data_IF_078244027473
#
_entry.id   IF_078244027473
#
_cell.length_a   1.000
_cell.length_b   1.000
_cell.length_c   1.000
_cell.angle_alpha   90.00
_cell.angle_beta   90.00
_cell.angle_gamma   90.00
#
_symmetry.space_group_name_H-M   'P 1'
#
loop_
_entity.id
_entity.type
_entity.pdbx_description
1 polymer ?
#
# COMPACT_ATOMS: atom_id res chain seq x y z
N UNK A 1 9.62 24.92 15.33
CA UNK A 1 8.75 24.98 13.98
C UNK A 1 7.81 23.53 14.22
N UNK A 2 6.86 23.16 14.89
CA UNK A 2 5.84 22.23 14.81
C UNK A 2 5.69 21.55 13.62
N UNK A 3 5.79 20.32 13.17
CA UNK A 3 5.82 19.64 11.60
C UNK A 3 3.83 19.70 11.57
N UNK A 4 3.44 20.52 10.86
CA UNK A 4 1.70 20.48 10.58
C UNK A 4 1.40 18.68 10.51
N UNK A 5 0.53 18.35 11.63
CA UNK A 5 0.57 16.80 11.89
C UNK A 5 -1.23 16.71 11.63
N UNK A 6 -2.12 16.21 10.87
CA UNK A 6 -3.14 15.93 11.05
C UNK A 6 -3.48 14.67 11.82
N UNK A 7 -4.17 15.16 13.22
CA UNK A 7 -4.76 14.77 14.36
C UNK A 7 -6.33 13.98 14.22
N UNK A 8 -6.52 12.94 14.53
CA UNK A 8 -7.64 11.92 14.57
C UNK A 8 -7.83 11.56 15.79
N UNK A 9 -8.93 11.53 16.45
CA UNK A 9 -9.26 11.11 17.26
C UNK A 9 -10.59 10.05 17.21
N UNK A 10 -10.60 8.75 17.44
CA UNK A 10 -11.43 7.88 17.43
C UNK A 10 -12.46 7.21 18.66
N UNK A 11 -13.21 7.59 18.62
CA UNK A 11 -13.96 7.37 19.96
C UNK A 11 -14.38 5.62 19.60
N UNK A 12 -14.77 5.34 21.14
CA UNK A 12 -15.42 4.21 21.69
C UNK A 12 -16.29 3.67 20.25
N UNK A 13 -16.32 2.18 19.70
CA UNK A 13 -17.37 2.13 18.72
C UNK A 13 -17.49 2.83 17.30
N UNK A 14 -16.48 3.78 16.91
CA UNK A 14 -17.11 4.47 15.76
C UNK A 14 -15.77 4.39 14.82
N UNK A 15 -15.93 4.25 13.93
CA UNK A 15 -15.32 3.51 12.94
C UNK A 15 -14.94 5.30 12.09
N UNK A 16 -13.91 5.10 11.45
CA UNK A 16 -13.07 6.34 10.40
C UNK A 16 -12.54 5.59 9.25
N UNK A 17 -12.99 5.61 8.29
CA UNK A 17 -12.05 5.67 7.13
C UNK A 17 -11.58 6.92 5.93
N UNK A 18 -10.22 6.81 5.87
CA UNK A 18 -9.39 7.41 5.57
C UNK A 18 -9.27 7.08 3.98
N UNK A 19 -10.16 7.47 2.91
CA UNK A 19 -9.73 6.98 1.54
C UNK A 19 -9.59 7.69 1.07
N UNK A 20 -7.85 8.39 0.44
CA UNK A 20 -7.83 9.52 -0.25
C UNK A 20 -7.91 9.06 -1.82
N UNK A 21 -7.70 9.44 -2.90
CA UNK A 21 -7.34 9.58 -4.01
C UNK A 21 -5.56 9.25 -4.10
N UNK A 22 -5.12 9.25 -5.03
CA UNK A 22 -3.29 8.83 -4.61
C UNK A 22 -2.62 10.13 -4.83
N UNK A 23 -1.54 10.35 -4.29
CA UNK A 23 -0.48 11.51 -4.25
C UNK A 23 0.10 11.48 -5.55
N UNK A 24 0.04 12.61 -6.46
CA UNK A 24 0.89 12.96 -7.77
C UNK A 24 1.89 13.78 -7.42
N UNK A 25 2.92 13.69 -7.32
CA UNK A 25 4.10 14.18 -7.22
C UNK A 25 4.93 15.14 -8.26
N UNK A 26 4.60 16.28 -8.14
CA UNK A 26 5.21 17.24 -10.14
C UNK A 26 6.76 16.37 -9.73
N UNK A 27 7.54 17.12 -11.26
CA UNK A 27 8.92 17.38 -11.14
C UNK A 27 9.30 17.91 -9.74
N UNK A 28 10.61 18.20 -9.11
CA UNK A 28 11.14 18.88 -8.13
C UNK A 28 10.01 19.09 -6.80
N UNK A 29 8.86 18.55 -6.75
CA UNK A 29 7.98 18.42 -5.60
C UNK A 29 8.38 18.51 -4.62
N UNK A 30 7.84 18.89 -2.93
CA UNK A 30 8.93 18.46 -1.76
C UNK A 30 7.88 18.34 -1.08
N UNK A 31 7.01 16.85 -0.58
CA UNK A 31 5.56 16.34 -0.19
C UNK A 31 6.12 16.10 1.63
N UNK A 32 5.44 16.50 2.74
CA UNK A 32 5.28 15.43 3.83
C UNK A 32 4.13 16.20 4.38
N UNK A 33 3.79 14.85 4.10
CA UNK A 33 2.29 14.35 5.39
C UNK A 33 2.62 13.44 6.95
N UNK A 34 2.10 13.72 7.88
CA UNK A 34 2.23 13.23 9.20
C UNK A 34 0.68 13.47 9.44
N UNK A 35 0.33 12.19 9.96
CA UNK A 35 -1.20 11.90 10.46
C UNK A 35 -0.93 10.80 11.47
N UNK A 36 -1.25 11.67 12.82
CA UNK A 36 -1.62 10.71 13.93
C UNK A 36 -3.02 10.36 14.16
N UNK A 37 -3.35 8.98 14.38
CA UNK A 37 -4.51 8.44 14.82
C UNK A 37 -4.70 8.16 16.45
N UNK A 38 -5.49 8.82 17.26
CA UNK A 38 -5.50 8.19 18.26
C UNK A 38 -6.90 7.32 18.77
N UNK A 39 -6.62 6.10 18.75
CA UNK A 39 -7.93 4.90 18.75
C UNK A 39 -7.94 3.93 19.71
N UNK A 40 -9.67 4.27 19.70
CA UNK A 40 -10.03 3.14 21.39
C UNK A 40 -9.67 2.31 21.38
N UNK A 41 -9.61 0.49 21.66
CA UNK A 41 -9.77 -0.65 21.94
C UNK A 41 -11.05 -1.01 20.97
N UNK A 42 -12.17 -0.66 21.18
CA UNK A 42 -13.71 -0.60 20.72
C UNK A 42 -13.58 0.07 18.77
N UNK A 43 -12.84 0.67 18.65
CA UNK A 43 -12.50 1.61 17.48
C UNK A 43 -12.26 0.85 15.97
N UNK A 44 -12.70 0.96 15.00
CA UNK A 44 -12.17 0.97 13.96
C UNK A 44 -11.85 1.89 13.09
N UNK A 45 -10.21 1.49 11.86
CA UNK A 45 -9.90 2.54 11.26
C UNK A 45 -9.24 1.49 10.02
N UNK A 46 -9.85 2.71 9.02
CA UNK A 46 -9.23 2.00 7.73
C UNK A 46 -8.67 3.20 7.01
N UNK A 47 -7.08 3.31 6.79
CA UNK A 47 -6.66 4.21 6.22
C UNK A 47 -5.92 4.14 4.73
N UNK A 48 -6.11 4.69 3.33
CA UNK A 48 -5.11 4.09 2.49
C UNK A 48 -4.30 5.55 2.46
N UNK A 49 -3.39 5.23 1.94
CA UNK A 49 -2.23 6.13 1.86
C UNK A 49 -1.32 5.58 0.80
N UNK A 50 -1.46 6.63 -0.53
CA UNK A 50 -0.90 6.02 -1.56
C UNK A 50 -0.14 7.05 -2.55
N UNK A 51 0.57 7.14 -3.04
CA UNK A 51 1.43 7.58 -3.96
C UNK A 51 2.12 7.25 -5.53
N UNK A 52 1.70 8.03 -6.40
CA UNK A 52 2.67 7.46 -7.71
C UNK A 52 3.76 7.88 -8.22
N UNK A 53 4.57 7.95 -9.17
CA UNK A 53 5.44 8.07 -9.63
C UNK A 53 5.70 9.58 -9.87
N UNK A 54 4.93 10.24 -10.52
CA UNK A 54 4.33 11.69 -10.60
C UNK A 54 3.49 11.22 -12.25
N UNK A 55 3.84 12.44 -13.10
CA UNK A 55 2.71 12.84 -14.26
C UNK A 55 3.36 11.55 -14.98
N UNK A 56 2.94 10.36 -15.47
CA UNK A 56 3.72 9.69 -16.06
C UNK A 56 3.07 9.53 -17.60
N UNK A 57 2.36 10.13 -18.22
CA UNK A 57 1.82 10.78 -18.81
C UNK A 57 2.78 11.39 -19.80
N UNK A 58 3.38 12.73 -19.04
CA UNK A 58 4.34 13.93 -19.29
C UNK A 58 5.31 13.57 -19.41
N UNK A 59 6.12 12.05 -18.70
CA UNK A 59 7.30 11.56 -18.49
C UNK A 59 8.44 11.76 -17.36
N UNK A 60 7.38 12.32 -16.53
CA UNK A 60 7.67 12.57 -14.87
C UNK A 60 7.78 11.21 -13.84
N UNK A 61 8.61 10.64 -14.10
CA UNK A 61 8.91 9.20 -13.42
C UNK A 61 9.49 9.07 -11.91
N UNK A 62 9.27 9.30 -10.92
CA UNK A 62 9.72 9.01 -9.32
C UNK A 62 10.74 11.00 -9.19
N UNK A 63 10.36 12.01 -10.14
CA UNK A 63 11.39 13.38 -10.60
C UNK A 63 10.96 14.32 -9.21
N UNK A 64 10.35 13.77 -8.42
CA UNK A 64 9.63 14.82 -6.99
C UNK A 64 11.35 15.08 -6.76
N UNK A 65 11.62 15.81 -5.84
CA UNK A 65 12.39 16.17 -4.75
C UNK A 65 12.70 15.27 -3.25
N UNK A 66 11.70 15.09 -2.87
CA UNK A 66 10.85 14.23 -1.40
C UNK A 66 9.90 14.01 -1.25
N UNK A 67 9.16 12.42 -1.04
CA UNK A 67 8.35 12.38 -0.55
C UNK A 67 8.42 11.85 0.70
N UNK A 68 6.92 12.08 2.12
CA UNK A 68 7.41 12.07 3.27
C UNK A 68 6.36 11.85 3.56
N UNK A 69 5.65 10.38 3.78
CA UNK A 69 4.29 9.85 4.28
C UNK A 69 4.32 9.30 6.08
N UNK A 70 3.73 10.01 6.80
CA UNK A 70 3.78 9.16 8.01
C UNK A 70 2.40 8.48 8.70
N UNK A 71 2.13 7.63 8.89
CA UNK A 71 1.11 6.75 9.59
C UNK A 71 1.62 6.59 11.01
N UNK A 72 0.99 7.34 11.73
CA UNK A 72 1.07 7.40 13.04
C UNK A 72 -0.04 6.90 14.06
N UNK A 73 -0.06 5.54 14.52
CA UNK A 73 -1.33 5.18 15.29
C UNK A 73 -1.11 4.80 16.65
N UNK A 74 -1.77 5.27 17.66
CA UNK A 74 -1.32 5.54 18.94
C UNK A 74 -3.00 4.80 19.67
N UNK A 75 -2.80 3.83 20.94
CA UNK A 75 -3.68 3.73 21.82
C UNK A 75 -4.32 4.70 22.83
N UNK A 76 -5.72 4.84 22.59
CA UNK A 76 -5.73 6.17 23.81
C UNK A 76 -6.14 6.06 25.26
N UNK A 77 -5.86 4.81 25.34
CA UNK A 77 -5.90 3.78 26.61
C UNK A 77 -4.67 3.91 27.80
N UNK A 78 -3.61 3.85 26.52
CA UNK A 78 -2.25 3.48 27.44
C UNK A 78 -1.26 4.23 26.57
N UNK A 79 -1.31 5.15 25.48
CA UNK A 79 -0.78 6.29 25.05
C UNK A 79 0.17 5.19 24.25
N UNK A 80 -0.07 4.20 23.95
CA UNK A 80 1.44 3.32 23.57
C UNK A 80 1.44 3.35 21.96
N UNK A 81 2.28 3.42 21.19
CA UNK A 81 1.74 3.38 19.74
C UNK A 81 1.79 1.90 19.19
N UNK A 82 0.81 1.96 18.40
CA UNK A 82 0.26 0.74 17.69
C UNK A 82 0.91 0.48 16.83
N UNK A 83 1.32 1.27 15.73
CA UNK A 83 1.80 0.96 14.24
C UNK A 83 2.32 2.93 13.81
N UNK A 84 3.17 2.54 13.47
CA UNK A 84 4.18 3.70 13.10
C UNK A 84 5.13 3.58 11.82
N UNK A 85 3.93 3.83 10.34
CA UNK A 85 4.21 3.70 9.18
C UNK A 85 5.13 4.53 8.67
N UNK A 86 5.85 5.17 7.55
CA UNK A 86 7.05 6.15 7.26
C UNK A 86 7.63 5.80 5.79
N UNK A 87 7.08 6.43 4.89
CA UNK A 87 7.28 5.86 3.55
C UNK A 87 7.99 7.80 3.12
N UNK A 88 9.64 7.11 3.07
CA UNK A 88 10.32 8.20 2.67
C UNK A 88 11.06 7.98 1.42
N UNK A 89 10.91 8.83 0.07
CA UNK A 89 11.47 9.13 -0.95
C UNK A 89 12.09 10.05 -1.14
N UNK A 90 13.30 10.10 -1.63
CA UNK A 90 14.58 11.27 -1.90
C UNK A 90 15.31 11.42 -2.98
N UNK A 91 15.24 12.17 -3.33
CA UNK A 91 15.91 12.18 -4.89
C UNK A 91 17.72 12.15 -4.14
N UNK A 92 18.52 11.91 -4.34
CA UNK A 92 19.63 11.58 -3.96
C UNK A 92 20.72 10.85 -2.97
N UNK A 93 20.05 9.56 -2.32
CA UNK A 93 20.66 8.65 -1.36
C UNK A 93 20.88 7.21 -1.89
N UNK A 94 20.08 6.77 -2.65
CA UNK A 94 20.18 5.32 -3.70
C UNK A 94 19.71 5.85 -4.99
N UNK A 95 18.78 6.42 -5.66
CA UNK A 95 18.24 6.77 -6.49
C UNK A 95 18.56 7.31 -7.63
N UNK A 96 19.91 7.65 -7.80
CA UNK A 96 20.58 7.39 -9.12
C UNK A 96 20.18 6.54 -10.30
N UNK A 97 19.22 6.50 -10.78
CA UNK A 97 18.62 5.75 -11.77
C UNK A 97 16.97 5.40 -11.69
N UNK A 98 16.46 4.98 -12.44
CA UNK A 98 15.25 4.16 -12.38
C UNK A 98 14.91 3.57 -11.84
N UNK A 99 15.79 2.86 -11.47
CA UNK A 99 16.11 1.44 -10.80
C UNK A 99 15.68 0.62 -9.91
N UNK A 100 15.59 1.74 -8.76
CA UNK A 100 15.04 1.65 -7.78
C UNK A 100 13.60 1.07 -7.64
N UNK A 101 12.80 1.76 -8.68
CA UNK A 101 11.10 0.96 -8.44
C UNK A 101 10.79 0.62 -9.69
N UNK A 102 11.93 0.65 -10.71
CA UNK A 102 11.70 -0.24 -12.05
C UNK A 102 10.49 0.18 -12.47
N UNK A 103 9.47 -0.42 -13.37
CA UNK A 103 8.62 -0.04 -13.87
C UNK A 103 7.45 -0.37 -13.00
N UNK A 104 7.19 -0.15 -11.62
CA UNK A 104 6.13 0.16 -10.51
C UNK A 104 6.20 1.63 -10.46
N UNK A 105 4.54 1.98 -10.85
CA UNK A 105 4.47 3.38 -11.10
C UNK A 105 3.61 4.11 -9.76
N UNK A 106 3.18 2.66 -8.73
CA UNK A 106 2.61 3.23 -7.82
C UNK A 106 2.64 2.41 -6.53
N UNK A 107 2.71 2.89 -5.47
CA UNK A 107 2.94 2.17 -4.39
C UNK A 107 1.99 2.74 -3.22
N UNK A 108 1.09 1.79 -2.38
CA UNK A 108 -0.11 1.77 -1.63
C UNK A 108 -0.01 1.07 -0.54
N UNK A 109 -0.08 1.92 0.52
CA UNK A 109 -0.60 1.38 2.11
C UNK A 109 -2.08 1.43 2.41
N UNK A 110 -2.64 0.29 2.99
CA UNK A 110 -3.69 -0.12 3.47
C UNK A 110 -3.56 -0.47 4.84
N UNK A 111 -4.15 0.07 5.96
CA UNK A 111 -4.40 -0.11 6.76
C UNK A 111 -5.87 -0.65 7.92
N UNK A 112 -6.13 -2.03 8.16
CA UNK A 112 -7.15 -1.70 8.76
C UNK A 112 -6.95 -2.11 10.15
N UNK A 113 -7.67 -1.93 11.48
CA UNK A 113 -7.51 -2.14 12.13
C UNK A 113 -9.16 -1.93 13.08
N UNK A 114 -9.19 -3.21 13.99
CA UNK A 114 -10.21 -3.47 14.66
C UNK A 114 -11.28 -4.03 15.32
N UNK A 115 -12.06 -4.98 15.19
CA UNK A 115 -12.86 -5.83 15.55
C UNK A 115 -14.04 -5.96 14.51
N UNK A 116 -14.34 -4.74 14.04
CA UNK A 116 -15.09 -4.20 12.97
C UNK A 116 -14.46 -5.47 11.32
N UNK A 117 -13.20 -5.41 11.74
CA UNK A 117 -12.62 -5.86 10.17
C UNK A 117 -11.91 -6.94 9.94
N UNK A 118 -12.20 -8.11 11.44
CA UNK A 118 -11.68 -9.17 11.47
C UNK A 118 -11.82 -10.33 10.38
N UNK A 119 -13.16 -10.39 9.87
CA UNK A 119 -13.36 -11.04 8.78
C UNK A 119 -12.64 -10.55 7.78
N UNK A 120 -12.67 -9.18 7.18
CA UNK A 120 -12.25 -8.49 6.02
C UNK A 120 -10.59 -8.84 6.06
N UNK A 121 -9.76 -8.40 7.45
CA UNK A 121 -8.28 -8.79 6.79
C UNK A 121 -8.02 -10.07 6.90
N UNK A 122 -8.84 -11.37 7.73
CA UNK A 122 -8.74 -12.33 7.03
C UNK A 122 -8.88 -12.82 6.01
N UNK A 123 -9.65 -12.83 4.88
CA UNK A 123 -10.64 -12.72 3.80
C UNK A 123 -9.21 -11.98 2.62
N UNK A 124 -8.88 -10.49 2.85
CA UNK A 124 -7.86 -10.29 2.45
C UNK A 124 -6.19 -11.06 2.52
N UNK A 125 -5.88 -11.51 3.33
CA UNK A 125 -4.56 -11.91 3.80
C UNK A 125 -4.99 -13.00 2.95
N UNK A 126 -5.94 -13.64 3.05
CA UNK A 126 -6.13 -15.22 1.82
C UNK A 126 -5.77 -14.89 0.19
N UNK A 127 -6.95 -13.81 -0.14
CA UNK A 127 -7.05 -13.43 -1.44
C UNK A 127 -5.34 -12.88 -1.92
N UNK A 128 -4.68 -11.81 -0.96
CA UNK A 128 -3.26 -11.60 -1.18
C UNK A 128 -2.32 -12.86 -1.71
N UNK A 129 -2.45 -13.93 -0.50
CA UNK A 129 -1.59 -14.73 -0.08
C UNK A 129 -1.91 -15.73 -1.35
N UNK A 130 -2.96 -15.79 -2.03
CA UNK A 130 -3.01 -16.77 -2.82
C UNK A 130 -2.59 -16.10 -4.75
N UNK A 131 -2.94 -15.01 -4.61
CA UNK A 131 -2.36 -14.45 -5.85
C UNK A 131 -1.37 -14.27 -5.71
N UNK A 132 -0.55 -13.84 -4.89
CA UNK A 132 1.14 -13.47 -4.75
C UNK A 132 1.58 -15.47 -5.05
N UNK A 133 1.12 -16.29 -4.35
CA UNK A 133 1.46 -17.55 -4.52
C UNK A 133 1.31 -18.21 -6.19
N UNK A 134 0.56 -18.01 -6.58
CA UNK A 134 0.49 -18.19 -8.28
C UNK A 134 0.70 -17.28 -8.90
N UNK A 135 1.18 -16.39 -8.77
CA UNK A 135 2.49 -14.94 -9.54
C UNK A 135 3.48 -15.48 -9.49
N UNK A 136 3.87 -15.77 -8.31
CA UNK A 136 5.35 -16.61 -7.62
C UNK A 136 5.44 -18.21 -8.32
N UNK A 137 4.23 -18.80 -8.14
CA UNK A 137 4.51 -20.10 -8.17
C UNK A 137 4.59 -20.83 -9.77
N UNK A 138 3.70 -20.02 -10.56
CA UNK A 138 3.62 -20.26 -12.06
C UNK A 138 5.01 -20.14 -12.94
N UNK A 139 5.53 -19.02 -11.81
CA UNK A 139 7.72 -18.62 -12.54
C UNK A 139 8.21 -19.99 -12.39
N UNK A 140 8.05 -20.89 -11.23
CA UNK A 140 8.80 -21.71 -11.10
C UNK A 140 8.72 -23.14 -11.81
N UNK A 141 7.41 -23.26 -12.31
CA UNK A 141 6.98 -24.81 -12.99
C UNK A 141 7.64 -24.58 -14.32
N UNK A 142 7.67 -23.54 -14.92
CA UNK A 142 7.83 -22.97 -16.25
C UNK A 142 9.36 -23.59 -16.39
N UNK A 143 10.14 -23.80 -15.52
CA UNK A 143 11.65 -24.35 -15.39
C UNK A 143 12.22 -25.52 -15.98
N UNK A 144 10.77 -26.65 -16.05
CA UNK A 144 10.97 -27.98 -16.25
C UNK A 144 11.08 -28.78 -17.79
N UNK A 145 10.65 -27.76 -18.57
CA UNK A 145 10.47 -28.68 -20.04
C UNK A 145 10.40 -27.31 -21.25
N UNK A 146 11.56 -27.52 -21.26
CA UNK A 146 12.66 -26.41 -22.60
C UNK A 146 14.22 -27.14 -22.57
N UNK A 147 14.14 -28.29 -23.12
CA UNK A 147 15.16 -28.65 -23.21
C UNK A 147 15.19 -29.65 -24.52
N UNK A 148 15.31 -28.73 -25.38
CA UNK A 148 16.04 -28.89 -26.79
C UNK A 148 15.70 -27.96 -27.85
N UNK A 149 16.72 -27.59 -28.52
CA UNK A 149 16.82 -26.74 -29.80
C UNK A 149 16.63 -25.72 -30.20
N UNK A 150 16.83 -24.20 -29.55
CA UNK A 150 17.40 -23.58 -30.84
C UNK A 150 18.23 -22.32 -29.92
N UNK A 151 18.92 -21.49 -30.97
CA UNK A 151 20.27 -20.34 -30.43
C UNK A 151 19.62 -19.12 -29.58
N UNK A 152 20.63 -18.69 -28.79
CA UNK A 152 20.45 -17.65 -27.70
C UNK A 152 19.85 -16.53 -28.06
N UNK A 153 18.87 -16.01 -28.66
CA UNK A 153 18.56 -14.56 -28.60
C UNK A 153 18.19 -14.08 -27.24
N UNK A 154 19.31 -13.11 -26.62
CA UNK A 154 19.39 -12.84 -25.55
C UNK A 154 18.13 -11.35 -25.20
N UNK A 155 16.95 -11.89 -25.34
CA UNK A 155 15.70 -10.32 -24.60
C UNK A 155 15.04 -11.70 -24.05
N UNK A 156 14.11 -12.37 -23.85
CA UNK A 156 13.26 -13.08 -23.39
C UNK A 156 13.76 -12.82 -21.21
N UNK A 157 13.63 -11.70 -21.30
CA UNK A 157 13.95 -10.88 -19.87
C UNK A 157 12.43 -11.37 -18.77
N UNK A 158 12.11 -12.38 -18.18
CA UNK A 158 11.31 -12.65 -17.26
C UNK A 158 10.61 -11.84 -16.61
N UNK A 159 9.49 -11.24 -17.38
CA UNK A 159 8.59 -9.86 -17.01
C UNK A 159 8.22 -10.32 -15.37
N UNK A 160 8.61 -9.52 -14.53
CA UNK A 160 8.01 -8.67 -13.38
C UNK A 160 6.48 -9.22 -12.98
N UNK A 161 5.41 -9.55 -12.41
CA UNK A 161 4.60 -9.31 -12.10
C UNK A 161 3.84 -7.93 -12.21
N UNK A 162 2.86 -6.99 -12.57
CA UNK A 162 2.16 -6.39 -12.95
C UNK A 162 1.74 -5.61 -11.63
N UNK A 163 1.68 -6.38 -10.55
CA UNK A 163 1.10 -5.88 -9.04
C UNK A 163 1.63 -7.24 -8.13
N UNK A 164 2.95 -6.34 -6.85
CA UNK A 164 2.96 -6.96 -5.62
C UNK A 164 2.16 -6.60 -4.71
N UNK A 165 1.68 -7.47 -3.76
CA UNK A 165 1.11 -7.34 -2.74
C UNK A 165 2.00 -8.10 -1.71
N UNK A 166 1.89 -7.53 -0.42
CA UNK A 166 1.88 -8.32 1.42
C UNK A 166 1.32 -7.83 1.89
N UNK A 167 0.99 -8.81 3.16
CA UNK A 167 0.10 -8.72 4.24
C UNK A 167 1.26 -8.87 5.41
N UNK A 168 0.64 -8.26 6.72
CA UNK A 168 1.22 -7.95 7.72
C UNK A 168 0.56 -7.56 8.73
N UNK A 169 0.40 -8.33 9.89
CA UNK A 169 -0.81 -8.37 11.10
C UNK A 169 0.02 -7.58 11.91
N UNK A 170 -0.26 -6.59 12.89
CA UNK A 170 0.21 -5.59 13.60
C UNK A 170 -0.91 -5.16 14.86
N UNK A 171 -0.08 -4.83 16.08
CA UNK A 171 -1.21 -4.56 17.93
C UNK A 171 -1.41 -5.91 18.31
N UNK A 172 -2.02 -6.08 19.35
CA UNK A 172 -2.03 -7.00 20.27
C UNK A 172 -3.19 -7.96 19.75
N UNK A 173 -2.40 -9.31 19.97
CA UNK A 173 -3.61 -10.26 18.91
C UNK A 173 -3.60 -10.09 17.86
N UNK A 174 -3.27 -9.11 17.00
CA UNK A 174 -3.24 -9.28 15.44
C UNK A 174 -4.74 -8.28 15.18
N UNK A 175 -4.77 -7.48 16.17
CA UNK A 175 -6.16 -6.63 15.79
C UNK A 175 -5.57 -6.02 14.32
N UNK A 176 -4.53 -5.27 14.33
CA UNK A 176 -4.29 -4.62 12.97
C UNK A 176 -4.02 -4.98 11.69
N UNK A 177 -4.07 -4.98 10.63
CA UNK A 177 -3.53 -5.27 9.28
C UNK A 177 -2.72 -4.19 8.43
N UNK A 178 -1.75 -4.64 8.00
CA UNK A 178 -0.81 -3.47 6.92
C UNK A 178 -1.18 -4.33 5.61
N UNK A 179 -1.35 -3.53 4.68
CA UNK A 179 -0.80 -4.14 3.40
C UNK A 179 -0.01 -3.55 2.45
N UNK A 180 0.79 -3.43 1.52
CA UNK A 180 1.70 -3.07 0.71
C UNK A 180 1.69 -3.44 -0.64
N UNK A 181 0.94 -2.52 -1.14
CA UNK A 181 1.07 -3.10 -2.69
C UNK A 181 2.05 -1.98 -3.17
N UNK A 182 2.75 -2.40 -4.37
CA UNK A 182 3.41 -1.78 -5.68
C UNK A 182 2.97 -2.34 -7.00
N UNK A 183 2.73 -1.46 -8.14
CA UNK A 183 2.09 -1.60 -9.24
C UNK A 183 2.58 -0.55 -10.30
N UNK A 184 2.80 -1.55 -11.75
CA UNK A 184 3.43 -0.74 -12.73
C UNK A 184 2.07 0.17 -13.23
N UNK A 185 0.69 0.66 -13.05
CA UNK A 185 -0.46 1.41 -13.40
C UNK A 185 -1.37 1.60 -11.93
N UNK A 186 -1.63 2.49 -11.86
CA UNK A 186 -2.76 3.55 -11.03
C UNK A 186 -4.18 2.56 -11.19
N UNK A 187 -4.08 2.19 -11.98
CA UNK A 187 -5.41 1.12 -13.17
C UNK A 187 -5.34 0.02 -11.53
N UNK A 188 -4.86 -0.80 -11.50
CA UNK A 188 -3.89 -1.90 -10.98
C UNK A 188 -4.40 -1.86 -9.21
N UNK A 189 -3.91 -0.51 -8.89
CA UNK A 189 -4.08 -0.25 -7.66
C UNK A 189 -5.28 -0.36 -6.93
N UNK A 190 -6.26 0.69 -8.23
CA UNK A 190 -7.58 0.91 -8.09
C UNK A 190 -8.58 -0.39 -8.03
N UNK A 191 -7.84 -1.03 -8.90
CA UNK A 191 -9.13 -2.63 -8.81
C UNK A 191 -8.77 -3.44 -7.81
N UNK A 192 -7.35 -3.04 -7.20
CA UNK A 192 -7.21 -3.94 -6.08
C UNK A 192 -7.98 -3.16 -4.90
N UNK A 193 -7.92 -2.16 -4.93
CA UNK A 193 -9.10 -1.60 -3.43
C UNK A 193 -10.36 -1.63 -3.44
N UNK A 194 -10.28 -1.55 -4.71
CA UNK A 194 -11.96 -1.64 -5.03
C UNK A 194 -12.32 -3.44 -5.00
N UNK A 195 -11.39 -4.49 -4.81
CA UNK A 195 -12.25 -5.81 -5.04
C UNK A 195 -11.95 -5.97 -3.59
N UNK A 196 -10.75 -5.64 -2.78
CA UNK A 196 -10.46 -6.27 -1.14
C UNK A 196 -11.03 -5.17 -0.21
N UNK A 197 -11.72 -3.78 -0.76
CA UNK A 197 -12.54 -3.17 0.42
C UNK A 197 -13.79 -2.99 0.56
N UNK A 198 -14.16 -3.39 -0.77
CA UNK A 198 -15.58 -4.72 -1.13
C UNK A 198 -16.23 -4.15 -0.16
N UNK A 199 -15.74 -5.49 0.71
CA UNK A 199 -16.36 -5.74 2.13
C UNK A 199 -16.40 -4.54 2.97
N UNK A 200 -16.51 -3.69 3.15
CA UNK A 200 -16.27 -2.78 3.58
C UNK A 200 -17.58 -1.66 3.62
N UNK A 201 -18.39 -1.68 2.31
CA UNK A 201 -19.44 -1.36 1.93
C UNK A 201 -20.81 -1.30 2.95
N UNK A 202 -20.97 -2.35 3.78
CA UNK A 202 -22.31 -2.17 4.72
C UNK A 202 -21.66 -1.65 5.86
N UNK A 203 -20.33 -1.48 5.97
CA UNK A 203 -19.90 -0.51 7.19
C UNK A 203 -19.92 0.97 7.01
N UNK A 204 -19.72 1.48 5.82
CA UNK A 204 -19.54 2.63 5.40
C UNK A 204 -20.59 3.01 4.63
N UNK A 205 -21.85 2.22 4.08
CA UNK A 205 -22.85 2.45 3.41
C UNK A 205 -22.66 2.87 1.89
N UNK A 206 -21.06 2.82 1.51
CA UNK A 206 -21.08 3.05 0.12
C UNK A 206 -19.76 2.20 -0.39
N UNK A 207 -19.62 1.67 -1.21
CA UNK A 207 -18.42 0.99 -1.99
C UNK A 207 -17.50 2.15 -2.18
N UNK A 208 -16.15 1.40 -1.10
CA UNK A 208 -14.84 2.10 -1.82
C UNK A 208 -14.48 2.49 -3.16
N UNK A 209 -14.09 3.33 -3.46
CA UNK A 209 -13.46 3.69 -5.03
C UNK A 209 -14.51 3.02 -6.12
N UNK A 210 -15.89 3.15 -5.99
CA UNK A 210 -16.87 2.75 -7.00
C UNK A 210 -16.32 3.70 -8.06
#
# INVERSE_FOLDING_TARGET
MSDPARHVRVGCNALVAVLPHPVTCFATAKYKQKQVFSVSRSSSLVVVDWVTSGRYECGEKWAFNSYNSTNHIISNEDQQPLLLDSLVLEQGSSMKGTYGMQDYQVIAMIILLGHKFEHVQNEIQEKVKKKMSEEFGMRLTSKRQHDRDMKPDLTYGRSRPELIASCSTFGPKDAGLVIRVAATTTGLVYKFLKEHLASLEPLLGASPYY
#
